data_IF_796439950351
#
_entry.id   IF_796439950351
#
_cell.length_a   1.000
_cell.length_b   1.000
_cell.length_c   1.000
_cell.angle_alpha   90.00
_cell.angle_beta   90.00
_cell.angle_gamma   90.00
#
_symmetry.space_group_name_H-M   'P 1'
#
loop_
_entity.id
_entity.type
_entity.pdbx_description
1 polymer ?
#
# COMPACT_ATOMS: atom_id res chain seq x y z
N UNK A 1 -27.85 7.24 25.11
CA UNK A 1 -28.07 7.87 23.71
C UNK A 1 -26.56 8.76 23.66
N UNK A 2 -26.18 9.23 23.92
CA UNK A 2 -25.41 10.25 23.84
C UNK A 2 -23.89 9.22 23.29
N UNK A 3 -23.67 8.38 24.48
CA UNK A 3 -22.60 7.28 24.18
C UNK A 3 -22.82 6.55 22.73
N UNK A 4 -24.14 5.91 22.78
CA UNK A 4 -24.17 5.08 21.11
C UNK A 4 -23.84 6.10 20.38
N UNK A 5 -24.23 7.22 19.93
CA UNK A 5 -23.74 8.33 18.66
C UNK A 5 -22.91 8.81 18.69
N UNK A 6 -21.94 8.61 19.81
CA UNK A 6 -20.08 8.77 19.51
C UNK A 6 -19.35 7.63 19.30
N UNK A 7 -19.87 6.18 20.28
CA UNK A 7 -19.14 5.61 19.74
C UNK A 7 -19.02 5.06 17.98
N UNK A 8 -20.56 5.73 17.48
CA UNK A 8 -21.50 5.51 15.90
C UNK A 8 -20.60 6.23 15.42
N UNK A 9 -20.47 7.57 15.93
CA UNK A 9 -19.75 8.65 14.78
C UNK A 9 -17.72 8.42 14.54
N UNK A 10 -17.18 7.46 15.93
CA UNK A 10 -15.91 6.59 15.75
C UNK A 10 -15.96 5.75 15.04
N UNK A 11 -16.82 4.80 14.64
CA UNK A 11 -16.85 3.67 13.71
C UNK A 11 -17.16 4.19 12.47
N UNK A 12 -17.89 5.37 12.22
CA UNK A 12 -18.06 5.97 11.06
C UNK A 12 -16.43 6.68 10.54
N UNK A 13 -15.47 7.24 11.53
CA UNK A 13 -14.43 7.89 11.16
C UNK A 13 -13.41 7.04 10.65
N UNK A 14 -13.37 5.43 11.48
CA UNK A 14 -12.51 4.77 11.29
C UNK A 14 -12.96 3.83 10.42
N UNK A 15 -13.99 3.68 9.83
CA UNK A 15 -14.37 2.95 8.43
C UNK A 15 -13.24 3.72 7.50
N UNK A 16 -13.19 5.10 7.00
CA UNK A 16 -12.83 5.65 5.95
C UNK A 16 -11.34 6.62 6.21
N UNK A 17 -10.62 5.37 6.69
CA UNK A 17 -9.20 5.85 6.74
C UNK A 17 -8.77 6.78 5.65
N UNK A 18 -7.45 7.58 5.81
CA UNK A 18 -6.65 8.60 5.32
C UNK A 18 -5.75 7.24 4.42
N UNK A 19 -5.30 7.16 2.76
CA UNK A 19 -4.82 6.60 2.18
C UNK A 19 -4.03 7.63 1.10
N UNK A 20 -2.36 7.59 1.16
CA UNK A 20 -1.73 8.70 0.49
C UNK A 20 -1.13 7.93 -0.55
N UNK A 21 -0.96 8.51 -2.09
CA UNK A 21 -0.17 8.60 -3.64
C UNK A 21 1.14 9.10 -2.31
N UNK A 22 2.43 8.36 -2.68
CA UNK A 22 3.30 8.86 -2.24
C UNK A 22 4.48 9.09 -2.98
N UNK A 23 5.18 9.94 -3.34
CA UNK A 23 6.64 10.02 -4.69
C UNK A 23 8.07 10.65 -3.89
N UNK A 24 8.92 10.26 -4.68
CA UNK A 24 10.15 10.33 -4.48
C UNK A 24 10.56 11.86 -4.47
N UNK A 25 11.33 12.35 -3.34
CA UNK A 25 11.90 13.66 -3.39
C UNK A 25 13.42 13.28 -3.99
N UNK A 26 13.18 14.13 -5.34
CA UNK A 26 14.55 13.67 -6.01
C UNK A 26 15.85 13.97 -5.27
N UNK A 27 16.41 13.34 -5.75
CA UNK A 27 18.05 13.42 -5.07
C UNK A 27 18.72 12.73 -3.51
N UNK A 28 17.32 12.27 -2.87
CA UNK A 28 16.78 11.65 -1.60
C UNK A 28 16.25 10.88 -1.25
N UNK A 29 16.54 9.24 -0.97
CA UNK A 29 15.54 8.23 -0.38
C UNK A 29 14.29 8.78 0.03
N UNK A 30 14.04 9.57 0.38
CA UNK A 30 12.69 9.94 1.00
C UNK A 30 11.44 10.15 -0.17
N UNK A 31 10.30 9.51 0.70
CA UNK A 31 8.94 9.59 -0.01
C UNK A 31 7.78 9.91 0.86
N UNK A 32 7.44 11.35 0.29
CA UNK A 32 6.56 11.86 0.84
C UNK A 32 5.13 12.06 -0.12
N UNK A 33 3.74 12.19 0.23
CA UNK A 33 2.54 12.61 -0.39
C UNK A 33 2.66 13.94 -1.11
N UNK A 34 2.44 13.61 -2.43
CA UNK A 34 2.13 14.25 -3.39
C UNK A 34 1.19 15.26 -3.37
N UNK A 35 0.24 15.28 -3.03
CA UNK A 35 -0.49 16.25 -2.51
C UNK A 35 -0.18 17.47 -1.73
N UNK A 36 0.71 17.57 -0.90
CA UNK A 36 1.14 17.99 0.50
C UNK A 36 2.53 18.62 -0.10
N UNK A 37 3.69 18.26 -0.79
CA UNK A 37 4.96 18.29 -1.48
C UNK A 37 5.08 18.34 -2.62
N UNK A 38 4.93 19.52 -3.40
CA UNK A 38 5.31 19.74 -4.98
C UNK A 38 6.45 19.13 -5.74
N UNK A 39 7.75 18.83 -4.77
CA UNK A 39 8.54 18.84 -5.22
C UNK A 39 8.68 16.78 -5.12
N UNK A 40 7.93 16.25 -4.77
CA UNK A 40 7.72 14.89 -4.91
C UNK A 40 7.33 14.33 -6.20
N UNK A 41 7.68 13.72 -6.88
CA UNK A 41 7.45 13.45 -8.06
C UNK A 41 7.63 11.85 -8.00
N UNK A 42 6.41 11.05 -9.04
CA UNK A 42 6.23 9.52 -9.21
C UNK A 42 7.14 8.75 -9.59
N UNK A 43 6.96 7.78 -9.18
CA UNK A 43 8.04 6.71 -10.14
C UNK A 43 7.96 6.01 -11.01
N UNK A 44 8.41 5.78 -12.53
CA UNK A 44 7.80 5.00 -13.63
C UNK A 44 7.39 3.74 -13.12
N UNK A 45 6.44 3.21 -13.48
CA UNK A 45 5.68 2.25 -13.13
C UNK A 45 5.84 1.29 -11.90
N UNK A 46 5.79 2.12 -10.58
CA UNK A 46 5.05 2.15 -9.78
C UNK A 46 4.03 2.99 -8.89
N UNK A 47 2.96 2.17 -8.04
CA UNK A 47 2.20 3.01 -7.12
C UNK A 47 2.20 3.17 -6.08
N UNK A 48 2.79 4.12 -5.17
CA UNK A 48 2.84 4.37 -3.74
C UNK A 48 2.01 4.30 -3.18
N UNK A 49 1.42 3.75 -2.21
CA UNK A 49 0.62 3.99 -1.50
C UNK A 49 1.35 4.03 -0.06
N UNK A 50 0.28 5.21 1.29
CA UNK A 50 0.49 4.73 2.19
C UNK A 50 -0.72 4.67 3.14
N UNK A 51 -1.06 3.42 4.03
CA UNK A 51 -2.01 3.03 4.79
C UNK A 51 -1.92 3.90 6.29
N UNK A 52 -2.74 4.81 6.26
CA UNK A 52 -2.74 5.54 7.36
C UNK A 52 -3.36 5.34 8.34
N UNK A 53 -3.94 4.25 8.71
CA UNK A 53 -4.23 3.65 9.84
C UNK A 53 -4.35 2.49 10.41
N UNK A 54 -4.72 1.57 11.41
CA UNK A 54 -5.00 0.26 11.44
C UNK A 54 -5.81 -0.29 10.32
N UNK A 55 -5.46 -1.92 10.30
CA UNK A 55 -6.38 -2.49 9.24
C UNK A 55 -7.27 -3.46 10.16
N UNK A 56 -8.68 -3.17 10.51
CA UNK A 56 -9.16 -4.01 11.18
C UNK A 56 -11.04 -4.62 10.21
N UNK A 57 -11.73 -5.08 10.85
CA UNK A 57 -12.57 -5.64 10.07
C UNK A 57 -13.77 -4.35 9.71
N UNK A 58 -13.76 -3.06 10.67
CA UNK A 58 -14.44 -2.40 10.30
C UNK A 58 -14.17 -1.21 8.78
N UNK A 59 -12.84 -1.38 8.58
CA UNK A 59 -12.23 -0.50 7.52
C UNK A 59 -11.77 -1.33 6.54
N UNK A 60 -11.69 -2.41 6.50
CA UNK A 60 -10.65 -3.36 5.59
C UNK A 60 -11.05 -3.54 4.30
N UNK A 61 -12.38 -3.93 3.88
CA UNK A 61 -13.51 -3.54 2.65
C UNK A 61 -12.98 -2.28 2.01
N UNK A 62 -12.97 -1.14 3.07
CA UNK A 62 -13.40 0.11 2.49
C UNK A 62 -11.51 0.29 1.14
N UNK A 63 -10.47 -0.22 2.74
CA UNK A 63 -9.12 -0.01 2.22
C UNK A 63 -9.48 -0.83 1.14
N UNK A 64 -9.36 -1.75 0.84
CA UNK A 64 -9.52 -2.82 -0.31
C UNK A 64 -10.11 -2.30 -1.88
N UNK A 65 -11.30 -1.38 -1.33
CA UNK A 65 -11.87 -0.70 -2.75
C UNK A 65 -11.46 0.35 -3.12
N UNK A 66 -10.51 1.24 -2.48
CA UNK A 66 -10.14 2.14 -2.67
C UNK A 66 -8.85 1.96 -2.98
N UNK A 67 -7.75 1.08 -2.59
CA UNK A 67 -6.42 1.00 -3.08
C UNK A 67 -7.01 0.57 -4.63
N UNK A 68 -7.81 -0.58 -4.76
CA UNK A 68 -8.22 -0.66 -6.41
C UNK A 68 -8.49 0.41 -6.85
N UNK A 69 -9.44 1.69 -6.91
CA UNK A 69 -9.35 2.59 -7.33
C UNK A 69 -7.86 3.48 -7.64
N UNK A 70 -7.19 3.44 -6.78
CA UNK A 70 -6.18 3.83 -6.83
C UNK A 70 -5.24 3.15 -8.17
N UNK A 71 -5.60 2.31 -7.99
CA UNK A 71 -4.26 1.64 -9.11
C UNK A 71 -5.51 2.18 -10.66
N UNK A 72 -6.59 2.28 -10.29
CA UNK A 72 -7.10 2.14 -11.73
C UNK A 72 -7.09 3.94 -12.33
N UNK A 73 -7.03 4.73 -11.37
CA UNK A 73 -6.80 5.98 -11.35
C UNK A 73 -5.22 5.92 -12.06
N UNK A 74 -4.78 5.66 -11.05
CA UNK A 74 -3.14 5.53 -11.97
C UNK A 74 -2.80 4.92 -13.46
N UNK A 75 -3.43 3.65 -13.35
CA UNK A 75 -3.13 2.96 -14.90
C UNK A 75 -4.08 3.98 -15.99
N UNK A 76 -5.13 4.77 -15.54
CA UNK A 76 -5.71 5.98 -16.34
C UNK A 76 -4.79 7.09 -16.82
N UNK A 77 -3.90 7.07 -15.63
CA UNK A 77 -2.95 8.78 -16.12
C UNK A 77 -2.30 8.28 -16.85
N UNK A 78 -1.15 6.44 -16.05
CA UNK A 78 -0.44 6.54 -17.19
C UNK A 78 -0.49 5.95 -18.70
N UNK A 79 -1.90 5.82 -19.22
CA UNK A 79 -2.37 5.78 -20.62
C UNK A 79 -2.16 7.23 -21.37
N UNK A 80 -3.01 8.40 -20.00
CA UNK A 80 -3.58 9.31 -21.07
C UNK A 80 -2.15 10.26 -20.90
N UNK A 81 -0.73 9.99 -20.29
CA UNK A 81 0.46 10.26 -20.40
C UNK A 81 1.36 9.82 -21.46
N UNK A 82 0.85 8.32 -21.85
CA UNK A 82 1.72 7.47 -22.93
C UNK A 82 3.04 7.08 -21.65
N UNK A 83 2.84 7.03 -20.96
CA UNK A 83 3.92 6.66 -19.94
C UNK A 83 4.57 4.86 -19.33
N UNK A 84 5.50 4.15 -19.22
CA UNK A 84 5.33 2.72 -19.13
C UNK A 84 4.29 2.43 -18.12
N UNK A 85 3.70 1.21 -18.24
CA UNK A 85 2.33 0.09 -17.91
C UNK A 85 3.27 0.18 -16.25
N UNK A 86 2.13 0.12 -15.30
CA UNK A 86 1.88 -0.13 -13.99
C UNK A 86 2.57 -1.43 -13.91
N UNK A 87 3.79 -1.54 -12.99
CA UNK A 87 3.67 -2.83 -12.62
C UNK A 87 4.10 -3.59 -11.67
N UNK A 88 4.32 -2.37 -10.24
CA UNK A 88 4.47 -2.28 -8.86
C UNK A 88 3.68 -1.73 -8.44
N UNK A 89 3.06 -2.51 -6.98
CA UNK A 89 2.24 -1.89 -5.84
C UNK A 89 3.12 -1.82 -4.57
N UNK A 90 3.31 -0.70 -4.14
CA UNK A 90 3.99 -1.22 -2.60
C UNK A 90 3.11 0.03 -1.67
N UNK A 91 2.50 -0.87 -0.84
CA UNK A 91 2.18 -0.59 0.51
C UNK A 91 3.05 0.05 1.53
N UNK A 92 3.08 2.02 1.60
CA UNK A 92 3.65 1.70 2.94
C UNK A 92 3.00 1.41 3.90
N UNK A 93 3.03 0.66 5.04
CA UNK A 93 2.83 0.10 6.11
C UNK A 93 2.92 0.85 7.65
N UNK A 94 3.94 1.88 7.65
CA UNK A 94 4.46 2.39 8.64
C UNK A 94 3.48 2.93 9.73
N UNK A 95 2.62 3.34 9.31
CA UNK A 95 1.65 4.12 10.09
C UNK A 95 0.34 3.02 10.09
N UNK A 96 0.63 1.81 10.04
CA UNK A 96 -0.71 0.94 10.13
C UNK A 96 0.13 0.38 11.42
N UNK A 97 -0.74 0.60 12.68
CA UNK A 97 0.27 0.38 14.34
C UNK A 97 -0.88 -0.94 14.35
N UNK A 98 -2.22 -1.47 13.83
CA UNK A 98 -1.97 -2.71 14.44
C UNK A 98 -3.01 -3.40 13.31
N UNK A 99 -3.31 -4.47 12.98
CA UNK A 99 -3.91 -5.19 12.01
C UNK A 99 -5.14 -6.34 12.81
N UNK A 100 -5.79 -6.88 12.61
CA UNK A 100 -6.50 -8.19 13.11
C UNK A 100 -6.81 -9.24 11.76
N UNK A 101 -7.52 -10.30 11.52
CA UNK A 101 -7.66 -11.23 11.24
C UNK A 101 -8.19 -10.69 9.80
N UNK A 102 -9.18 -10.22 9.99
CA UNK A 102 -9.88 -9.33 8.64
C UNK A 102 -9.01 -8.65 8.09
N UNK A 103 -8.60 -7.99 8.80
CA UNK A 103 -7.14 -6.86 7.81
C UNK A 103 -6.21 -7.80 7.06
N UNK A 104 -6.14 -9.00 7.33
CA UNK A 104 -5.03 -9.85 6.66
C UNK A 104 -5.75 -10.41 5.69
N UNK A 105 -6.56 -10.77 6.11
CA UNK A 105 -7.84 -11.70 5.08
C UNK A 105 -7.43 -10.63 3.78
N UNK A 106 -8.04 -9.40 3.57
CA UNK A 106 -7.97 -8.54 2.61
C UNK A 106 -6.94 -7.94 2.16
N UNK A 107 -5.62 -7.98 2.83
CA UNK A 107 -4.29 -7.90 2.41
C UNK A 107 -4.09 -9.07 1.65
N UNK A 108 -4.53 -10.55 1.97
CA UNK A 108 -4.16 -11.21 1.09
C UNK A 108 -4.68 -11.61 -0.21
N UNK A 109 -6.37 -11.39 -0.16
CA UNK A 109 -7.08 -11.58 -1.47
C UNK A 109 -6.83 -9.81 -2.45
N UNK A 110 -6.43 -8.46 -1.87
CA UNK A 110 -5.97 -7.38 -2.74
C UNK A 110 -4.44 -8.09 -3.36
N UNK A 111 -3.81 -8.74 -3.08
CA UNK A 111 -2.84 -9.28 -3.33
C UNK A 111 -3.16 -9.92 -4.73
N UNK A 112 -3.71 -11.08 -4.42
CA UNK A 112 -4.06 -12.26 -5.51
C UNK A 112 -5.12 -11.24 -6.20
N UNK A 113 -6.14 -10.39 -6.01
CA UNK A 113 -6.48 -9.58 -7.24
C UNK A 113 -5.51 -8.76 -8.25
N UNK A 114 -4.23 -8.86 -7.71
CA UNK A 114 -3.60 -7.35 -8.31
C UNK A 114 -2.55 -8.56 -8.98
N UNK A 115 -2.12 -9.41 -8.72
CA UNK A 115 -1.24 -10.35 -9.23
C UNK A 115 -1.99 -11.17 -10.30
N UNK A 116 -3.34 -11.69 -10.35
CA UNK A 116 -3.79 -11.54 -11.72
C UNK A 116 -4.08 -10.60 -12.79
N UNK A 117 -3.49 -10.07 -12.38
CA UNK A 117 -3.26 -8.80 -13.64
C UNK A 117 -1.88 -8.25 -13.89
N UNK A 118 -0.89 -9.24 -13.41
CA UNK A 118 0.32 -9.09 -13.42
C UNK A 118 1.11 -7.55 -12.37
N UNK A 119 0.59 -7.54 -11.51
CA UNK A 119 0.65 -6.03 -11.12
C UNK A 119 1.38 -6.94 -9.69
N UNK A 120 2.73 -6.52 -9.49
CA UNK A 120 3.55 -6.97 -8.01
C UNK A 120 3.19 -6.16 -6.61
N UNK A 121 2.67 -7.05 -5.80
CA UNK A 121 2.44 -6.27 -4.41
C UNK A 121 3.53 -6.39 -3.86
N UNK A 122 3.83 -4.90 -2.93
CA UNK A 122 4.77 -5.35 -1.87
C UNK A 122 4.82 -4.72 -0.46
N UNK A 123 5.13 -5.16 0.27
CA UNK A 123 4.77 -3.76 1.83
C UNK A 123 6.34 -3.60 2.73
N UNK A 124 5.79 -1.96 2.80
CA UNK A 124 7.22 -1.57 3.16
C UNK A 124 6.71 -1.14 4.93
N UNK A 125 7.91 -1.48 5.59
CA UNK A 125 7.66 -1.42 6.71
C UNK A 125 6.59 -1.17 8.06
N UNK A 126 6.60 -3.07 7.62
CA UNK A 126 4.93 -3.19 8.56
C UNK A 126 5.87 -3.07 10.14
N UNK A 127 4.85 -2.75 11.12
CA UNK A 127 5.61 -2.34 12.77
C UNK A 127 5.66 -3.92 13.07
N UNK A 128 6.64 -4.16 14.10
CA UNK A 128 6.43 -5.31 15.06
C UNK A 128 5.76 -5.98 15.08
N UNK A 129 4.33 -5.65 15.87
CA UNK A 129 3.44 -5.72 16.12
C UNK A 129 2.36 -6.50 14.91
N UNK A 130 2.17 -5.81 13.90
CA UNK A 130 1.68 -6.29 12.28
C UNK A 130 2.51 -7.42 11.61
N UNK A 131 3.68 -7.19 11.70
CA UNK A 131 4.69 -8.02 11.06
C UNK A 131 4.64 -9.53 12.56
N UNK A 132 4.29 -9.70 13.59
CA UNK A 132 3.85 -10.63 14.21
C UNK A 132 2.83 -11.22 13.59
N UNK A 133 1.83 -10.61 13.85
CA UNK A 133 0.48 -11.25 12.99
C UNK A 133 0.52 -11.52 11.44
N UNK A 134 1.07 -11.12 10.96
CA UNK A 134 1.64 -11.66 9.48
C UNK A 134 2.33 -12.62 9.06
N UNK A 135 3.21 -12.90 10.06
CA UNK A 135 3.94 -13.78 10.66
C UNK A 135 2.96 -15.31 11.12
N UNK A 136 2.59 -14.85 11.98
CA UNK A 136 0.99 -15.89 12.43
C UNK A 136 0.57 -16.53 11.48
N UNK A 137 0.27 -15.66 10.71
CA UNK A 137 -1.14 -16.25 9.45
C UNK A 137 -0.46 -16.74 8.17
N UNK A 138 0.92 -16.81 8.42
CA UNK A 138 1.80 -17.36 7.31
C UNK A 138 1.77 -16.96 5.98
N UNK A 139 1.11 -15.57 6.03
CA UNK A 139 0.26 -15.15 4.87
C UNK A 139 2.10 -14.40 3.92
N UNK A 140 3.24 -14.00 5.04
CA UNK A 140 4.64 -13.52 4.54
C UNK A 140 5.50 -15.00 3.18
N UNK A 141 5.27 -15.73 3.77
CA UNK A 141 5.42 -17.08 2.67
C UNK A 141 4.92 -16.64 1.08
N UNK A 142 3.77 -16.39 0.85
CA UNK A 142 3.30 -15.64 0.04
C UNK A 142 3.51 -14.66 -0.46
N UNK A 143 4.36 -13.75 0.19
CA UNK A 143 4.87 -12.62 -0.70
C UNK A 143 6.25 -13.06 -0.79
N UNK A 144 6.82 -14.01 -0.72
CA UNK A 144 8.48 -14.43 -0.87
C UNK A 144 9.16 -13.94 -0.28
N UNK A 145 10.18 -14.46 0.10
CA UNK A 145 11.55 -13.54 0.35
C UNK A 145 11.60 -12.08 -0.24
N UNK A 146 11.22 -11.55 -0.91
CA UNK A 146 11.28 -10.44 -1.66
C UNK A 146 9.85 -9.12 -1.97
N UNK A 147 8.84 -9.65 -1.15
CA UNK A 147 7.30 -9.04 -0.80
C UNK A 147 7.34 -8.08 0.67
N UNK A 148 8.67 -8.10 1.43
CA UNK A 148 8.62 -7.17 2.90
C UNK A 148 9.90 -6.75 2.41
N UNK A 149 9.78 -5.64 2.64
CA UNK A 149 10.92 -4.25 2.77
C UNK A 149 11.16 -3.72 3.98
N UNK A 150 12.10 -2.73 4.45
CA UNK A 150 12.36 -2.30 5.57
C UNK A 150 11.74 -0.51 5.30
N UNK A 151 11.75 -0.06 4.02
CA UNK A 151 11.78 1.06 3.66
C UNK A 151 11.32 1.44 1.87
N UNK A 152 10.22 2.03 1.96
CA UNK A 152 10.02 2.14 0.57
C UNK A 152 10.71 1.94 -0.87
N UNK A 153 12.12 2.93 -0.25
CA UNK A 153 13.54 3.21 -0.88
C UNK A 153 14.15 2.07 -1.25
N UNK A 154 14.20 1.05 -0.67
CA UNK A 154 14.67 0.20 -0.72
C UNK A 154 14.16 -1.30 -1.30
N UNK A 155 12.47 -0.95 -1.56
CA UNK A 155 11.50 -1.64 -2.38
C UNK A 155 12.08 -1.14 -3.84
N UNK A 156 11.53 -0.11 -3.80
CA UNK A 156 11.70 0.51 -4.98
C UNK A 156 13.35 0.34 -5.88
N UNK A 157 14.19 0.58 -5.56
CA UNK A 157 15.79 0.08 -5.62
C UNK A 157 15.65 -1.28 -6.36
N UNK A 158 15.04 -2.29 -5.04
CA UNK A 158 15.36 -3.59 -5.48
C UNK A 158 14.30 -3.90 -6.97
N UNK A 159 13.08 -3.61 -6.73
CA UNK A 159 12.39 -4.08 -7.81
C UNK A 159 12.87 -3.43 -9.32
N UNK A 160 13.10 -2.37 -9.07
CA UNK A 160 13.28 -1.60 -10.37
C UNK A 160 15.00 -2.30 -11.41
N UNK A 161 15.97 -2.54 -10.18
CA UNK A 161 16.68 -3.29 -10.16
C UNK A 161 16.45 -4.61 -11.09
N UNK A 162 15.70 -5.50 -10.46
CA UNK A 162 15.02 -7.06 -11.22
C UNK A 162 14.57 -6.66 -12.57
N UNK A 163 13.98 -5.14 -12.81
CA UNK A 163 13.66 -5.40 -14.35
C UNK A 163 14.41 -4.75 -15.20
N UNK A 164 15.51 -3.90 -14.86
CA UNK A 164 16.51 -4.28 -15.73
C UNK A 164 17.57 -5.59 -16.36
N UNK A 165 17.49 -6.06 -14.76
CA UNK A 165 18.21 -7.28 -15.12
C UNK A 165 17.72 -8.16 -16.40
N UNK A 166 16.30 -8.00 -16.88
CA UNK A 166 15.61 -8.78 -17.87
C UNK A 166 16.05 -8.14 -19.23
N UNK A 167 16.85 -9.10 -20.20
CA UNK A 167 16.91 -8.92 -21.39
C UNK A 167 15.92 -8.97 -22.21
#
# INVERSE_FOLDING_TARGET
>A
MQVAISVFKILLHVSRPNTLILGNIPGTPIFRNLNQYKEALRISSFLILAVESPMYFANSTYLQERILRWVLEEEERIEANKEDSLKCIILDMTAVTAIDTSGIGTLCELRKMLEKRSLKVVLANPVGNVMEKLHQAKILDSFGVKGVYLTVAEAVTDISSSWIAQP
#
